data_IF_382828890363
#
_entry.id   IF_382828890363
#
_cell.length_a   1.000
_cell.length_b   1.000
_cell.length_c   1.000
_cell.angle_alpha   90.00
_cell.angle_beta   90.00
_cell.angle_gamma   90.00
#
_symmetry.space_group_name_H-M   'P 1'
#
loop_
_entity.id
_entity.type
_entity.pdbx_description
1 polymer ?
#
# COMPACT_ATOMS: atom_id res chain seq x y z
N UNK A 1 -17.72 -24.07 -2.17
CA UNK A 1 -16.78 -23.03 -1.66
C UNK A 1 -15.87 -22.90 -3.13
N UNK A 2 -16.12 -21.42 -3.65
CA UNK A 2 -15.44 -20.76 -4.70
C UNK A 2 -13.87 -20.82 -4.66
N UNK A 3 -12.73 -21.63 -5.35
CA UNK A 3 -11.73 -21.12 -5.41
C UNK A 3 -10.89 -20.02 -5.29
N UNK A 4 -9.81 -19.84 -4.74
CA UNK A 4 -9.57 -18.21 -5.01
C UNK A 4 -8.27 -18.28 -5.95
N UNK A 5 -8.79 -17.53 -7.40
CA UNK A 5 -8.13 -18.31 -8.57
C UNK A 5 -6.92 -17.26 -8.96
N UNK A 6 -6.72 -15.92 -8.31
CA UNK A 6 -5.96 -14.69 -8.77
C UNK A 6 -5.10 -14.60 -6.97
N UNK A 7 -4.17 -13.71 -7.10
CA UNK A 7 -3.39 -13.66 -6.48
C UNK A 7 -4.20 -12.33 -5.28
N UNK A 8 -4.51 -11.26 -6.18
CA UNK A 8 -5.33 -10.36 -5.96
C UNK A 8 -6.46 -10.67 -4.86
N UNK A 9 -7.48 -11.58 -5.76
CA UNK A 9 -8.52 -12.11 -4.91
C UNK A 9 -8.43 -12.91 -3.08
N UNK A 10 -6.70 -13.85 -2.95
CA UNK A 10 -5.95 -13.98 -2.18
C UNK A 10 -5.88 -13.08 -0.99
N UNK A 11 -5.67 -12.05 -1.56
CA UNK A 11 -5.21 -11.08 -0.38
C UNK A 11 -6.42 -10.42 -0.05
N UNK A 12 -7.17 -10.10 -0.79
CA UNK A 12 -8.66 -9.60 -0.65
C UNK A 12 -9.16 -10.29 0.35
N UNK A 13 -9.42 -11.64 0.65
CA UNK A 13 -9.48 -12.47 1.69
C UNK A 13 -8.88 -12.59 2.42
N UNK A 14 -7.92 -12.38 2.69
CA UNK A 14 -6.67 -12.56 3.79
C UNK A 14 -6.91 -11.57 4.98
N UNK A 15 -6.67 -10.33 3.93
CA UNK A 15 -7.04 -9.10 4.71
C UNK A 15 -8.41 -9.07 5.71
N UNK A 16 -9.38 -9.37 4.60
CA UNK A 16 -10.70 -9.55 5.25
C UNK A 16 -10.87 -9.95 6.53
N UNK A 17 -10.29 -11.46 6.53
CA UNK A 17 -10.16 -12.41 7.61
C UNK A 17 -9.94 -12.01 8.83
N UNK A 18 -8.13 -11.37 8.57
CA UNK A 18 -7.28 -10.44 9.55
C UNK A 18 -8.30 -9.90 10.63
N UNK A 19 -8.74 -8.83 9.84
CA UNK A 19 -9.76 -7.56 10.34
C UNK A 19 -10.87 -7.95 11.01
N UNK A 20 -11.28 -9.25 10.10
CA UNK A 20 -12.47 -9.62 11.33
C UNK A 20 -12.48 -10.51 12.21
N UNK A 21 -11.21 -11.03 12.24
CA UNK A 21 -10.47 -12.28 13.58
C UNK A 21 -9.93 -10.69 14.67
N UNK A 22 -9.74 -10.51 14.42
CA UNK A 22 -8.69 -9.54 15.32
C UNK A 22 -10.02 -8.59 15.90
N UNK A 23 -10.79 -8.23 15.35
CA UNK A 23 -12.04 -7.88 15.91
C UNK A 23 -12.89 -8.65 17.10
N UNK A 24 -13.25 -9.15 16.54
CA UNK A 24 -13.72 -11.15 17.39
C UNK A 24 -12.91 -10.97 18.46
N UNK A 25 -11.73 -11.26 18.69
CA UNK A 25 -11.02 -11.52 19.35
C UNK A 25 -10.79 -10.46 20.86
N UNK A 26 -10.43 -8.96 20.45
CA UNK A 26 -10.15 -8.02 21.04
C UNK A 26 -11.44 -7.23 21.70
N UNK A 27 -12.62 -7.40 20.74
CA UNK A 27 -14.05 -6.30 21.36
C UNK A 27 -14.83 -7.37 21.17
N UNK A 28 -15.19 -8.29 22.07
CA UNK A 28 -16.11 -9.49 22.28
C UNK A 28 -17.27 -9.26 22.46
N UNK A 29 -17.13 -7.44 23.05
CA UNK A 29 -18.56 -6.97 23.75
C UNK A 29 -19.68 -6.07 22.47
N UNK A 30 -18.64 -5.78 21.43
CA UNK A 30 -19.09 -4.77 20.57
C UNK A 30 -19.25 -5.15 19.41
N UNK A 31 -19.68 -6.93 19.42
CA UNK A 31 -20.02 -7.31 17.96
C UNK A 31 -20.80 -7.11 17.24
N UNK A 32 -21.38 -5.89 17.31
CA UNK A 32 -22.50 -5.00 16.42
C UNK A 32 -21.90 -3.97 15.68
N UNK A 33 -21.47 -4.47 14.67
CA UNK A 33 -21.53 -3.54 13.69
C UNK A 33 -20.84 -2.39 13.54
N UNK A 34 -19.23 -2.86 13.48
CA UNK A 34 -18.09 -1.86 13.31
C UNK A 34 -18.36 -2.23 11.31
N UNK A 35 -18.79 -0.78 10.90
CA UNK A 35 -19.40 -0.70 9.80
C UNK A 35 -18.34 -0.88 9.05
N UNK A 36 -18.75 -1.36 8.32
CA UNK A 36 -18.01 -1.84 6.97
C UNK A 36 -16.89 -0.50 6.02
N UNK A 37 -17.59 1.13 6.55
CA UNK A 37 -17.31 2.16 6.34
C UNK A 37 -16.34 2.18 6.98
N UNK A 38 -15.67 1.94 8.11
CA UNK A 38 -14.98 2.07 9.53
C UNK A 38 -13.48 1.85 8.53
N UNK A 39 -13.65 0.27 8.57
CA UNK A 39 -12.71 -0.29 7.80
C UNK A 39 -12.05 -0.13 6.36
N UNK A 40 -13.00 0.54 5.42
CA UNK A 40 -12.41 1.38 4.50
C UNK A 40 -11.77 2.54 4.54
N UNK A 41 -12.14 3.07 5.58
CA UNK A 41 -11.40 4.35 5.94
C UNK A 41 -9.72 4.06 6.44
N UNK A 42 -9.76 3.18 7.60
CA UNK A 42 -8.79 2.56 8.40
C UNK A 42 -7.25 1.77 7.28
N UNK A 43 -8.40 1.61 5.79
CA UNK A 43 -7.22 0.69 5.11
C UNK A 43 -7.27 1.80 3.94
N UNK A 44 -7.64 2.88 4.01
CA UNK A 44 -7.24 4.07 3.20
C UNK A 44 -6.23 4.83 3.72
N UNK A 45 -6.14 5.20 5.08
CA UNK A 45 -5.17 6.04 5.71
C UNK A 45 -3.74 5.02 5.90
N UNK A 46 -3.92 3.65 6.24
CA UNK A 46 -2.72 2.93 5.95
C UNK A 46 -2.42 2.70 4.91
N UNK A 47 -3.17 2.93 3.85
CA UNK A 47 -2.41 3.01 2.04
C UNK A 47 -2.08 3.61 1.76
N UNK A 48 -2.37 4.93 2.19
CA UNK A 48 -1.52 6.45 1.63
C UNK A 48 -0.28 6.45 2.10
N UNK A 49 -0.14 6.36 3.51
CA UNK A 49 1.08 6.25 4.45
C UNK A 49 1.93 5.31 3.83
N UNK A 50 1.54 3.91 3.66
CA UNK A 50 2.08 2.79 2.43
C UNK A 50 2.47 3.25 1.19
N UNK A 51 1.90 3.91 0.57
CA UNK A 51 2.40 4.39 -0.33
C UNK A 51 3.35 5.20 -0.56
N UNK A 52 3.15 6.28 -0.27
CA UNK A 52 4.35 7.25 0.11
C UNK A 52 5.61 6.68 0.77
N UNK A 53 5.42 5.60 1.81
CA UNK A 53 6.97 4.89 2.27
C UNK A 53 7.34 4.04 1.15
N UNK A 54 6.27 3.48 0.19
CA UNK A 54 7.06 2.72 -1.10
C UNK A 54 7.22 3.59 -2.11
N UNK A 55 7.05 4.98 -2.49
CA UNK A 55 7.01 5.96 -3.30
C UNK A 55 9.00 6.34 -2.97
N UNK A 56 9.17 6.35 -1.37
CA UNK A 56 11.00 7.25 -1.18
C UNK A 56 11.71 5.63 -0.80
N UNK A 57 11.34 4.77 -1.05
CA UNK A 57 11.92 3.13 -1.19
C UNK A 57 11.88 2.73 0.08
N UNK A 58 11.37 2.94 1.65
CA UNK A 58 10.82 2.79 2.46
C UNK A 58 10.30 1.71 2.65
N UNK A 59 10.39 0.54 3.52
CA UNK A 59 9.28 -0.38 3.67
C UNK A 59 8.96 0.00 5.29
N UNK A 60 9.22 0.68 6.06
CA UNK A 60 8.95 0.95 7.32
C UNK A 60 8.39 2.20 7.25
N UNK A 61 7.29 2.88 8.08
CA UNK A 61 7.04 4.44 8.36
C UNK A 61 7.02 4.73 10.15
N UNK A 62 6.95 5.82 10.01
CA UNK A 62 6.83 6.39 11.73
C UNK A 62 5.64 5.85 12.28
N UNK A 63 5.48 5.45 13.36
CA UNK A 63 4.12 5.16 13.93
C UNK A 63 3.24 6.43 14.49
N UNK A 64 3.68 7.33 14.44
CA UNK A 64 3.00 8.80 14.61
C UNK A 64 2.51 9.50 13.45
N UNK A 65 3.20 8.97 12.04
CA UNK A 65 2.40 8.71 10.88
C UNK A 65 0.80 8.43 10.94
N UNK A 66 0.45 7.74 11.71
CA UNK A 66 -0.85 7.38 11.96
C UNK A 66 -1.66 8.35 12.31
N UNK A 67 -3.50 8.71 12.51
CA UNK A 67 -4.04 8.84 12.95
C UNK A 67 -4.50 7.92 14.53
N UNK A 68 -5.03 9.10 15.24
CA UNK A 68 -5.34 8.29 16.86
C UNK A 68 -6.29 7.02 16.84
N UNK A 69 -6.91 7.31 15.75
CA UNK A 69 -7.96 6.36 15.31
C UNK A 69 -7.87 4.82 15.13
N UNK A 70 -6.61 5.44 13.91
CA UNK A 70 -5.65 3.79 13.37
C UNK A 70 -5.06 3.40 14.98
N UNK A 71 -4.39 4.09 15.60
CA UNK A 71 -3.56 3.72 16.52
C UNK A 71 -3.99 3.47 17.83
N UNK A 72 -5.53 3.55 17.93
CA UNK A 72 -6.52 3.03 18.77
C UNK A 72 -7.03 2.04 18.59
N UNK A 73 -6.60 1.35 17.25
CA UNK A 73 -7.66 0.00 16.65
C UNK A 73 -6.48 -0.94 17.20
N UNK A 74 -5.84 -1.36 18.37
CA UNK A 74 -5.46 -2.08 18.46
C UNK A 74 -5.62 -3.69 17.61
N UNK A 75 -6.62 -4.10 17.20
CA UNK A 75 -6.92 -5.06 16.56
C UNK A 75 -6.48 -4.79 14.86
N UNK A 76 -6.14 -3.71 14.45
CA UNK A 76 -5.44 -3.69 12.94
C UNK A 76 -3.88 -3.62 13.30
N UNK A 77 -2.78 -3.55 14.65
CA UNK A 77 -2.05 -3.41 14.78
C UNK A 77 -1.29 -4.91 14.57
N UNK A 78 -2.03 -5.67 15.30
CA UNK A 78 -1.65 -7.39 15.92
C UNK A 78 -2.04 -8.12 14.26
N UNK A 79 -2.25 -8.10 13.65
CA UNK A 79 -2.63 -8.65 12.31
C UNK A 79 -1.97 -8.25 10.72
N UNK A 80 -1.67 -7.27 10.90
CA UNK A 80 -1.30 -6.39 9.93
C UNK A 80 0.08 -5.62 10.10
N UNK A 81 -0.07 -5.21 11.16
CA UNK A 81 1.14 -4.40 11.22
C UNK A 81 2.38 -5.01 12.22
N UNK A 82 3.17 -4.83 12.51
CA UNK A 82 4.28 -4.73 13.31
C UNK A 82 5.30 -3.49 14.56
N UNK A 83 4.79 -2.88 15.21
CA UNK A 83 5.34 -2.28 16.12
C UNK A 83 7.31 -2.42 16.36
N UNK A 84 8.04 -1.45 16.23
CA UNK A 84 8.99 -1.72 16.49
C UNK A 84 9.52 -0.65 17.43
N UNK A 85 10.25 -0.54 18.04
CA UNK A 85 11.44 0.61 18.74
C UNK A 85 12.49 0.94 17.72
N UNK A 86 13.27 1.66 17.02
CA UNK A 86 14.38 2.08 16.42
C UNK A 86 15.53 2.79 17.39
N UNK A 87 16.30 2.22 18.16
CA UNK A 87 17.07 2.70 18.83
C UNK A 87 18.69 3.11 18.15
N UNK A 88 18.55 4.68 17.76
CA UNK A 88 20.13 5.02 17.39
C UNK A 88 20.64 5.98 18.38
N UNK A 89 21.87 5.50 18.53
CA UNK A 89 22.78 5.63 19.92
C UNK A 89 22.48 7.15 20.13
N UNK A 90 22.58 8.21 19.24
CA UNK A 90 22.38 9.53 18.88
C UNK A 90 21.13 10.39 18.62
N UNK A 91 20.02 9.98 18.91
CA UNK A 91 18.50 10.18 18.47
C UNK A 91 17.74 9.24 19.24
N UNK A 92 16.50 10.23 20.02
CA UNK A 92 15.69 10.04 20.49
C UNK A 92 15.25 8.47 19.96
N UNK A 93 14.03 7.44 20.59
CA UNK A 93 13.50 5.98 20.73
C UNK A 93 12.46 6.60 19.38
N UNK A 94 12.71 6.27 18.03
CA UNK A 94 11.52 6.30 17.27
C UNK A 94 10.89 5.26 17.16
N UNK A 95 9.14 5.12 17.61
CA UNK A 95 8.38 4.01 17.31
C UNK A 95 8.29 4.03 15.87
N UNK A 96 8.53 2.72 14.99
CA UNK A 96 8.56 2.91 13.61
C UNK A 96 7.25 1.39 13.22
N UNK A 97 6.70 1.71 12.62
CA UNK A 97 6.01 0.16 12.11
C UNK A 97 6.19 -0.40 10.90
N UNK A 98 6.42 -1.48 10.85
CA UNK A 98 6.72 -1.92 9.49
C UNK A 98 5.37 -3.54 9.29
N UNK A 99 5.38 -3.84 8.35
CA UNK A 99 3.88 -5.04 7.74
C UNK A 99 4.71 -6.23 7.80
N UNK A 100 3.75 -7.64 8.54
CA UNK A 100 4.27 -8.62 8.80
C UNK A 100 5.12 -9.27 7.53
N UNK A 101 4.68 -8.71 6.27
CA UNK A 101 5.40 -9.37 5.30
C UNK A 101 5.25 -7.88 3.96
N UNK A 102 5.99 -8.13 3.19
CA UNK A 102 6.01 -6.96 2.23
C UNK A 102 4.96 -6.72 1.08
N UNK A 103 4.55 -8.29 0.86
CA UNK A 103 3.03 -8.05 -0.21
C UNK A 103 2.04 -7.70 0.38
N UNK A 104 1.75 -7.55 2.00
CA UNK A 104 0.59 -6.81 2.42
C UNK A 104 0.41 -5.58 2.46
N UNK A 105 2.00 -5.01 2.39
CA UNK A 105 2.35 -3.73 1.88
C UNK A 105 1.90 -3.42 0.85
N UNK A 106 2.35 -3.42 -0.31
CA UNK A 106 2.18 -3.24 -1.49
C UNK A 106 0.86 -3.63 -1.90
N UNK A 107 -0.30 -4.56 -1.83
CA UNK A 107 -1.42 -4.73 -1.92
C UNK A 107 -2.79 -3.45 -1.08
N UNK A 108 -1.63 -3.25 0.18
CA UNK A 108 -2.64 -1.67 0.77
C UNK A 108 -2.10 -0.47 -0.21
N UNK A 109 -0.84 -0.83 -0.60
CA UNK A 109 -0.58 0.75 -1.58
C UNK A 109 -1.60 0.65 -2.53
N UNK A 110 -1.81 -0.93 -3.15
CA UNK A 110 -2.57 -1.14 -4.47
C UNK A 110 -4.14 -0.52 -4.11
N UNK A 111 -4.94 -0.65 -2.97
CA UNK A 111 -6.23 -0.84 -2.41
C UNK A 111 -6.19 0.39 -2.31
N UNK A 112 -5.72 1.39 -1.64
CA UNK A 112 -5.58 3.00 -1.58
C UNK A 112 -5.49 3.46 -3.55
N UNK A 113 -4.24 2.85 -3.93
CA UNK A 113 -4.46 3.93 -5.05
C UNK A 113 -6.01 3.73 -6.21
N UNK A 114 -6.25 2.44 -5.69
CA UNK A 114 -7.32 2.31 -6.48
C UNK A 114 -8.68 2.31 -5.98
N UNK A 115 -8.90 2.65 -4.67
CA UNK A 115 -10.54 3.23 -4.33
C UNK A 115 -10.43 4.69 -3.89
N UNK A 116 -9.25 5.23 -4.01
CA UNK A 116 -9.00 6.92 -3.29
C UNK A 116 -8.50 7.82 -4.83
N UNK A 117 -7.32 6.73 -5.72
CA UNK A 117 -6.96 7.62 -6.16
C UNK A 117 -7.79 7.47 -7.75
N UNK A 118 -7.73 6.41 -8.42
CA UNK A 118 -8.20 6.11 -9.62
C UNK A 118 -9.44 6.91 -9.70
N UNK A 119 -10.46 6.75 -9.08
CA UNK A 119 -11.67 7.57 -8.98
C UNK A 119 -11.50 9.28 -9.09
N UNK A 120 -10.39 9.61 -8.43
CA UNK A 120 -10.00 11.45 -8.63
C UNK A 120 -9.26 11.38 -10.02
N UNK A 121 -8.76 10.30 -11.03
CA UNK A 121 -8.14 10.61 -12.11
C UNK A 121 -7.18 10.26 -11.98
N UNK A 122 -6.11 9.88 -10.70
CA UNK A 122 -4.69 9.68 -10.84
C UNK A 122 -4.50 8.37 -10.33
N UNK A 123 -3.25 8.30 -10.00
CA UNK A 123 -2.45 7.17 -9.34
C UNK A 123 -1.55 7.34 -7.98
N UNK A 124 -1.96 8.41 -7.03
CA UNK A 124 -1.29 8.66 -5.98
C UNK A 124 -0.05 9.16 -5.70
N UNK A 125 0.09 9.89 -7.10
CA UNK A 125 1.98 10.30 -6.95
C UNK A 125 2.75 9.58 -7.72
N UNK A 126 2.48 8.16 -8.38
CA UNK A 126 3.20 7.23 -8.84
C UNK A 126 3.76 8.08 -10.21
N UNK A 127 2.52 9.08 -11.18
CA UNK A 127 2.98 9.40 -12.57
C UNK A 127 4.24 10.57 -12.18
N UNK A 128 4.57 10.89 -10.88
CA UNK A 128 5.78 11.86 -10.25
C UNK A 128 6.84 11.49 -9.86
N UNK A 129 6.57 10.19 -9.11
CA UNK A 129 7.67 9.68 -8.55
C UNK A 129 8.74 8.48 -9.75
N UNK A 130 7.68 7.82 -10.71
CA UNK A 130 8.01 6.68 -11.36
C UNK A 130 8.32 6.95 -13.10
N UNK A 131 9.34 7.37 -13.11
CA UNK A 131 9.53 7.71 -14.50
C UNK A 131 10.68 7.30 -15.14
N UNK A 132 11.48 5.95 -14.85
CA UNK A 132 12.50 4.87 -15.11
C UNK A 132 11.63 3.57 -14.94
N UNK A 133 12.41 2.95 -15.65
CA UNK A 133 12.02 1.34 -15.09
C UNK A 133 12.52 1.09 -14.27
N UNK A 134 13.68 1.29 -13.43
CA UNK A 134 14.30 1.27 -12.72
C UNK A 134 13.67 1.50 -10.97
N UNK A 135 12.82 2.62 -11.09
CA UNK A 135 11.59 3.35 -10.56
C UNK A 135 10.36 1.98 -10.41
N UNK A 136 10.30 1.59 -11.53
CA UNK A 136 9.34 0.54 -11.49
C UNK A 136 9.21 -0.84 -10.49
N UNK A 137 10.60 -1.13 -10.33
CA UNK A 137 10.86 -1.78 -9.40
C UNK A 137 10.53 -1.89 -8.06
N UNK A 138 10.40 -0.76 -7.41
CA UNK A 138 9.68 -0.45 -6.21
C UNK A 138 8.54 -1.11 -5.81
N UNK A 139 7.54 -0.63 -7.28
CA UNK A 139 5.97 -0.86 -7.17
C UNK A 139 6.14 -2.29 -8.03
N UNK A 140 7.17 -3.49 -8.40
CA UNK A 140 6.46 -4.47 -9.33
C UNK A 140 5.75 -4.98 -8.96
N UNK A 141 5.29 -5.09 -7.81
CA UNK A 141 3.57 -5.90 -7.22
C UNK A 141 2.72 -4.82 -6.56
N UNK A 142 2.70 -3.89 -6.85
CA UNK A 142 1.74 -2.82 -6.49
C UNK A 142 1.00 -2.72 -8.02
N UNK A 143 1.83 -2.72 -9.11
CA UNK A 143 0.92 -2.51 -10.68
C UNK A 143 0.45 -3.75 -10.68
N UNK A 144 0.37 -5.41 -10.71
CA UNK A 144 -0.13 -6.30 -10.99
C UNK A 144 -1.74 -6.60 -9.58
N UNK A 145 -1.84 -5.53 -8.87
CA UNK A 145 -2.48 -5.65 -7.36
C UNK A 145 -3.51 -4.53 -7.62
N UNK A 146 -2.78 -3.27 -8.36
CA UNK A 146 -3.86 -2.36 -9.19
C UNK A 146 -4.66 -3.08 -10.15
N UNK A 147 -4.12 -3.53 -11.02
CA UNK A 147 -4.76 -4.29 -12.07
C UNK A 147 -5.59 -5.07 -11.65
N UNK A 148 -5.66 -6.14 -10.79
CA UNK A 148 -6.64 -7.15 -10.34
C UNK A 148 -7.92 -7.04 -9.46
N UNK A 149 -7.91 -5.13 -8.98
CA UNK A 149 -8.69 -4.74 -8.08
C UNK A 149 -9.41 -3.86 -9.17
N UNK A 150 -9.02 -3.39 -10.44
CA UNK A 150 -9.46 -2.24 -10.77
C UNK A 150 -9.46 -2.57 -12.08
N UNK A 151 -10.22 -2.39 -13.24
CA UNK A 151 -10.01 -2.09 -14.48
C UNK A 151 -9.77 -0.46 -15.01
N UNK A 152 -9.98 0.58 -14.59
CA UNK A 152 -9.80 1.98 -14.95
C UNK A 152 -8.75 1.58 -14.56
N UNK A 153 -7.49 1.32 -13.14
CA UNK A 153 -6.60 1.25 -12.82
C UNK A 153 -5.82 0.50 -13.32
N UNK A 154 -6.38 -0.33 -13.99
CA UNK A 154 -5.10 -1.36 -15.12
C UNK A 154 -5.01 -0.38 -16.46
N UNK A 155 -6.08 0.20 -16.77
CA UNK A 155 -6.10 1.28 -17.70
C UNK A 155 -4.98 2.17 -17.62
N UNK A 156 -5.05 3.04 -16.21
CA UNK A 156 -4.00 4.19 -16.00
C UNK A 156 -2.77 3.36 -15.53
N UNK A 157 -2.03 2.60 -15.22
CA UNK A 157 -1.01 2.07 -14.83
C UNK A 157 -0.17 1.32 -16.67
N UNK A 158 -1.20 0.90 -17.16
CA UNK A 158 -1.16 0.78 -18.62
C UNK A 158 -0.56 1.38 -19.50
N UNK A 159 -1.32 3.04 -19.14
CA UNK A 159 -1.65 4.85 -19.96
C UNK A 159 0.60 5.00 -19.20
N UNK A 160 0.45 4.38 -17.83
CA UNK A 160 1.42 5.52 -17.38
C UNK A 160 2.97 4.63 -17.82
N UNK A 161 3.12 3.22 -17.74
CA UNK A 161 3.80 2.54 -17.93
C UNK A 161 4.55 2.95 -19.81
N UNK A 162 3.54 3.31 -20.51
CA UNK A 162 3.89 3.52 -21.92
C UNK A 162 4.65 4.76 -21.97
N UNK A 163 4.43 5.57 -20.97
CA UNK A 163 5.42 6.68 -20.69
C UNK A 163 6.97 6.92 -19.63
N UNK A 164 7.02 5.59 -19.59
CA UNK A 164 8.11 5.29 -18.68
C UNK A 164 9.29 5.14 -19.57
N UNK A 165 10.83 5.93 -19.27
CA UNK A 165 11.97 5.67 -20.02
C UNK A 165 12.53 4.61 -19.28
N UNK A 166 13.32 4.10 -20.16
CA UNK A 166 14.63 3.46 -20.43
C UNK A 166 15.65 4.49 -19.60
N UNK A 167 16.51 4.14 -18.88
CA UNK A 167 18.05 4.70 -18.55
C UNK A 167 18.79 4.90 -19.40
N UNK A 168 18.65 4.15 -20.30
CA UNK A 168 19.80 4.38 -21.66
C UNK A 168 19.65 5.11 -22.81
N UNK A 169 19.05 5.68 -22.70
CA UNK A 169 18.00 6.81 -23.26
C UNK A 169 19.21 8.23 -23.77
N UNK A 170 20.63 7.90 -23.21
CA UNK A 170 22.38 8.97 -23.04
C UNK A 170 22.31 8.90 -24.41
N UNK A 171 22.91 8.18 -25.00
CA UNK A 171 22.52 7.31 -26.64
C UNK A 171 22.79 8.05 -27.64
N UNK A 172 21.51 9.02 -27.74
CA UNK A 172 21.70 10.02 -29.12
C UNK A 172 21.31 11.05 -29.36
N UNK A 173 22.44 11.77 -28.33
CA UNK A 173 23.03 12.94 -28.72
C UNK A 173 24.20 13.05 -29.30
N UNK A 174 24.60 12.67 -30.02
CA UNK A 174 25.93 12.34 -31.11
C UNK A 174 25.81 11.95 -32.46
N UNK A 175 24.59 12.46 -32.96
CA UNK A 175 24.72 11.81 -34.53
C UNK A 175 23.96 13.22 -35.11
N UNK A 176 24.56 14.49 -34.96
CA UNK A 176 24.29 15.31 -36.33
C UNK A 176 25.89 16.25 -36.16
N UNK A 177 26.90 15.25 -36.99
CA UNK A 177 27.14 16.67 -37.60
C UNK A 177 27.50 15.81 -39.03
#
# INVERSE_FOLDING_TARGET
MELIKTKTKLYKAMIRHILQYSHKKYSPTQVSKVKEETYEEILAEIGKVTLEALLKGNQVFEYGQLSDKVRGEESLTVGLLQLSQYEEPSLEPMEVVSFIHKSIQEYLAAWYITHRCVPEGNLGGIEEHVLTLEDCVALENVFPFVCGLSKDGAVKVFKHLTTVRTSDSSLDRHATV
#
